data_IF_808235999474
#
_entry.id   IF_808235999474
#
_cell.length_a   1.000
_cell.length_b   1.000
_cell.length_c   1.000
_cell.angle_alpha   90.00
_cell.angle_beta   90.00
_cell.angle_gamma   90.00
#
_symmetry.space_group_name_H-M   'P 1'
#
loop_
_entity.id
_entity.type
_entity.pdbx_description
1 polymer ?
#
# COMPACT_ATOMS: atom_id res chain seq x y z
N UNK A 1 1.69 -17.68 5.48
CA UNK A 1 1.95 -17.49 6.20
C UNK A 1 2.89 -17.72 6.90
N UNK A 2 3.98 -16.91 7.06
CA UNK A 2 5.27 -17.29 7.94
C UNK A 2 4.91 -18.27 9.25
N UNK A 3 5.65 -18.87 9.53
CA UNK A 3 5.84 -19.71 10.71
C UNK A 3 5.76 -19.00 11.76
N UNK A 4 4.89 -18.63 13.10
CA UNK A 4 4.84 -18.42 14.11
C UNK A 4 4.77 -16.93 14.07
N UNK A 5 3.69 -16.77 12.96
CA UNK A 5 2.81 -15.09 12.69
C UNK A 5 1.91 -15.43 13.40
N UNK A 6 0.85 -15.08 14.43
CA UNK A 6 -0.48 -15.04 14.83
C UNK A 6 -1.40 -14.04 14.18
N UNK A 7 -2.05 -14.08 13.60
CA UNK A 7 -3.47 -13.01 12.98
C UNK A 7 -4.00 -12.56 14.51
N UNK A 8 -4.21 -11.65 14.74
CA UNK A 8 -5.15 -11.32 15.75
C UNK A 8 -6.10 -9.86 14.65
N UNK A 9 -6.73 -10.29 14.60
CA UNK A 9 -8.03 -9.67 13.56
C UNK A 9 -9.39 -9.20 14.36
N UNK A 10 -9.64 -10.09 15.33
CA UNK A 10 -11.14 -9.87 16.20
C UNK A 10 -11.10 -9.33 17.08
N UNK A 11 -10.18 -8.36 17.52
CA UNK A 11 -9.78 -7.66 18.91
C UNK A 11 -10.69 -6.62 19.01
N UNK A 12 -11.47 -5.98 17.93
CA UNK A 12 -11.90 -4.50 17.76
C UNK A 12 -10.89 -3.32 17.56
N UNK A 13 -9.88 -3.60 17.91
CA UNK A 13 -8.65 -2.78 18.34
C UNK A 13 -8.07 -2.23 16.91
N UNK A 14 -7.73 -1.04 16.91
CA UNK A 14 -7.12 -0.10 15.52
C UNK A 14 -5.90 -1.06 15.14
N UNK A 15 -5.70 -1.24 13.83
CA UNK A 15 -4.81 -2.46 13.64
C UNK A 15 -3.64 -1.65 12.37
N UNK A 16 -2.17 -1.73 12.26
CA UNK A 16 -1.45 -0.56 12.27
C UNK A 16 -1.03 -1.81 10.77
N UNK A 17 -1.15 -1.81 9.51
CA UNK A 17 -0.80 -2.69 8.50
C UNK A 17 0.71 -1.99 7.78
N UNK A 18 1.70 -2.90 7.35
CA UNK A 18 2.53 -2.32 6.71
C UNK A 18 2.54 -3.10 5.19
N UNK A 19 2.92 -2.54 4.26
CA UNK A 19 3.00 -3.67 3.26
C UNK A 19 3.90 -2.99 2.44
N UNK A 20 4.54 -3.67 1.53
CA UNK A 20 5.99 -3.48 0.64
C UNK A 20 5.33 -4.02 -1.12
N UNK A 21 6.11 -2.99 -2.02
CA UNK A 21 6.06 -3.99 -3.24
C UNK A 21 6.51 -5.04 -3.16
N UNK A 22 6.32 -6.20 -4.51
CA UNK A 22 7.64 -7.07 -4.54
C UNK A 22 8.63 -6.89 -4.54
N UNK A 23 9.52 -7.15 -4.16
CA UNK A 23 10.73 -6.72 -4.00
C UNK A 23 11.09 -5.71 -4.05
N UNK A 24 10.17 -5.17 -3.25
CA UNK A 24 10.95 -3.50 -2.88
C UNK A 24 10.83 -2.37 -3.96
N UNK A 25 10.37 -3.02 -5.51
CA UNK A 25 10.32 -2.57 -6.68
C UNK A 25 9.44 -1.20 -6.62
N UNK A 26 9.90 -0.06 -7.31
CA UNK A 26 9.26 1.48 -6.89
C UNK A 26 8.41 1.55 -8.23
N UNK A 27 7.04 0.90 -7.76
CA UNK A 27 5.95 0.99 -8.88
C UNK A 27 5.11 2.44 -8.32
N UNK A 28 5.32 2.92 -7.41
CA UNK A 28 4.76 4.26 -7.00
C UNK A 28 5.67 5.14 -6.66
N UNK A 29 6.34 5.28 -8.09
CA UNK A 29 7.63 6.28 -8.71
C UNK A 29 6.48 7.48 -9.73
N UNK A 30 5.36 6.91 -9.93
CA UNK A 30 5.03 7.26 -11.33
C UNK A 30 3.42 8.07 -10.29
N UNK A 31 3.30 9.30 -10.30
CA UNK A 31 2.21 9.84 -9.84
C UNK A 31 0.81 9.30 -10.23
N UNK A 32 0.22 8.75 -11.47
CA UNK A 32 -0.57 8.21 -11.76
C UNK A 32 -1.04 7.07 -11.06
N UNK A 33 0.21 5.98 -10.50
CA UNK A 33 0.05 4.81 -9.81
C UNK A 33 -0.45 5.48 -8.50
N UNK A 34 0.28 6.18 -7.93
CA UNK A 34 -0.20 6.87 -6.52
C UNK A 34 -1.62 7.32 -6.36
N UNK A 35 -2.03 7.61 -7.49
CA UNK A 35 -3.27 8.86 -7.60
C UNK A 35 -4.03 7.07 -7.46
N UNK A 36 -3.90 6.70 -8.66
CA UNK A 36 -4.61 5.39 -8.55
C UNK A 36 -5.04 4.36 -7.25
N UNK A 37 -3.78 4.07 -6.60
CA UNK A 37 -3.61 3.95 -5.38
C UNK A 37 -4.82 3.94 -4.53
N UNK A 38 -4.55 5.63 -4.25
CA UNK A 38 -5.15 6.37 -3.36
C UNK A 38 -6.81 5.90 -3.76
N UNK A 39 -7.48 5.54 -5.02
CA UNK A 39 -8.62 5.34 -5.19
C UNK A 39 -9.24 4.30 -4.77
N UNK A 40 -8.16 3.51 -4.90
CA UNK A 40 -8.42 1.81 -5.03
C UNK A 40 -8.63 1.94 -3.29
N UNK A 41 -8.14 2.23 -2.41
CA UNK A 41 -8.18 2.07 -1.10
C UNK A 41 -9.55 3.03 -0.35
N UNK A 42 -10.16 4.33 -1.23
CA UNK A 42 -10.98 4.39 -0.72
C UNK A 42 -12.64 3.95 -1.28
N UNK A 43 -11.92 3.33 -2.62
CA UNK A 43 -13.49 2.29 -3.11
C UNK A 43 -12.88 1.07 -1.78
N UNK A 44 -12.20 0.76 -1.39
CA UNK A 44 -12.23 -0.41 -0.68
C UNK A 44 -12.80 0.14 0.93
N UNK A 45 -12.27 1.32 1.31
CA UNK A 45 -12.62 1.88 2.75
C UNK A 45 -14.73 1.53 2.57
N UNK A 46 -14.98 2.20 1.64
CA UNK A 46 -16.63 2.70 1.24
C UNK A 46 -17.04 0.52 1.36
N UNK A 47 -16.29 -0.66 0.18
CA UNK A 47 -17.11 -1.81 -0.23
C UNK A 47 -17.23 -2.21 1.44
N UNK A 48 -15.67 -2.06 2.39
CA UNK A 48 -15.48 -3.21 3.78
C UNK A 48 -15.84 -2.28 4.88
N UNK A 49 -16.52 -0.81 4.58
CA UNK A 49 -17.05 -0.67 6.01
C UNK A 49 -15.44 -0.35 7.03
N UNK A 50 -14.63 0.10 5.96
CA UNK A 50 -13.01 0.28 7.44
C UNK A 50 -12.99 1.76 7.89
N UNK A 51 -12.77 1.66 8.87
CA UNK A 51 -12.24 3.02 9.50
C UNK A 51 -10.43 2.96 9.22
N UNK A 52 -10.43 3.78 8.30
CA UNK A 52 -8.70 4.17 7.60
C UNK A 52 -8.45 5.27 8.69
N UNK A 53 -7.75 5.17 9.42
CA UNK A 53 -7.46 6.63 10.11
C UNK A 53 -6.17 7.69 9.43
N UNK A 54 -5.08 6.77 9.08
CA UNK A 54 -4.26 7.68 8.82
C UNK A 54 -3.52 6.13 7.50
N UNK A 55 -2.71 6.95 6.42
CA UNK A 55 -1.74 6.27 5.63
C UNK A 55 -0.91 6.46 4.76
N UNK A 56 0.12 5.94 4.89
CA UNK A 56 1.37 6.59 3.82
C UNK A 56 1.81 6.11 3.05
N UNK A 57 2.65 6.52 1.79
CA UNK A 57 2.72 5.78 0.80
C UNK A 57 4.27 6.10 0.82
N UNK A 58 4.76 4.98 0.74
CA UNK A 58 6.36 5.56 0.17
C UNK A 58 6.59 4.82 -0.72
N UNK A 59 7.27 6.65 -1.61
CA UNK A 59 7.58 6.23 -3.29
C UNK A 59 9.09 5.45 -2.98
N UNK A 60 8.70 4.77 -3.89
CA UNK A 60 10.22 3.69 -4.37
C UNK A 60 11.14 4.34 -4.64
N UNK A 61 12.12 3.84 -4.09
CA UNK A 61 13.77 3.96 -4.08
C UNK A 61 13.95 5.47 -4.98
N UNK A 62 14.48 6.49 -5.05
CA UNK A 62 14.84 7.54 -5.95
C UNK A 62 16.34 7.19 -6.77
N UNK A 63 15.63 6.47 -7.77
CA UNK A 63 16.82 5.97 -8.76
C UNK A 63 16.13 5.60 -10.02
N UNK A 64 15.36 5.43 -10.34
CA UNK A 64 14.67 4.92 -11.71
C UNK A 64 14.82 6.02 -12.47
N UNK A 65 15.99 6.37 -13.27
CA UNK A 65 15.86 7.18 -14.77
C UNK A 65 14.54 6.28 -15.20
N UNK A 66 13.76 7.43 -16.11
CA UNK A 66 12.27 6.72 -17.24
C UNK A 66 13.41 6.88 -18.39
N UNK A 67 13.68 5.58 -18.90
CA UNK A 67 14.15 5.47 -19.79
C UNK A 67 13.14 5.12 -20.81
N UNK A 68 12.83 6.16 -21.66
CA UNK A 68 11.95 6.59 -22.89
C UNK A 68 12.85 5.58 -23.46
N UNK A 69 12.19 4.36 -23.70
CA UNK A 69 12.58 3.59 -25.01
C UNK A 69 11.93 4.14 -26.47
N UNK A 70 12.55 4.00 -27.63
CA UNK A 70 11.72 4.89 -28.77
C UNK A 70 10.82 4.04 -29.12
#
# INVERSE_FOLDING_TARGET
>A
MPRGLRRLQDSGESHFVTFSCYHRQPYFAPSEVFDLFVHCVEDMRRRFELSVYDYVVMPGAPGSRPGFGR
#
